data_IF_275416050933
#
_entry.id   IF_275416050933
#
_cell.length_a   1.000
_cell.length_b   1.000
_cell.length_c   1.000
_cell.angle_alpha   90.00
_cell.angle_beta   90.00
_cell.angle_gamma   90.00
#
_symmetry.space_group_name_H-M   'P 1'
#
loop_
_entity.id
_entity.type
_entity.pdbx_description
1 polymer ?
#
# COMPACT_ATOMS: atom_id res chain seq x y z
N UNK A 1 -11.69 11.37 -12.67
CA UNK A 1 -13.05 10.91 -11.78
C UNK A 1 -12.86 9.44 -11.56
N UNK A 2 -13.92 9.41 -13.07
CA UNK A 2 -14.74 7.41 -12.94
C UNK A 2 -13.36 6.55 -12.77
N UNK A 3 -12.55 6.81 -14.05
CA UNK A 3 -11.24 6.20 -14.22
C UNK A 3 -10.45 6.01 -13.04
N UNK A 4 -9.87 7.01 -12.40
CA UNK A 4 -8.74 6.85 -11.39
C UNK A 4 -9.34 6.52 -10.13
N UNK A 5 -10.62 6.70 -9.94
CA UNK A 5 -11.66 5.56 -8.85
C UNK A 5 -11.51 4.38 -8.83
N UNK A 6 -11.66 4.11 -10.37
CA UNK A 6 -11.65 2.33 -10.21
C UNK A 6 -10.18 1.92 -10.43
N UNK A 7 -9.23 2.58 -11.02
CA UNK A 7 -7.63 1.86 -10.66
C UNK A 7 -7.71 1.94 -9.45
N UNK A 8 -7.82 2.92 -8.53
CA UNK A 8 -7.29 2.96 -7.25
C UNK A 8 -7.89 2.22 -6.51
N UNK A 9 -9.25 1.57 -6.99
CA UNK A 9 -10.09 0.58 -6.40
C UNK A 9 -9.53 -0.77 -6.06
N UNK A 10 -9.25 -0.59 -7.67
CA UNK A 10 -8.51 -1.97 -8.54
C UNK A 10 -7.11 -2.25 -7.86
N UNK A 11 -6.57 -1.36 -7.88
CA UNK A 11 -5.17 -1.53 -7.14
C UNK A 11 -4.96 -1.69 -5.84
N UNK A 12 -6.27 -1.64 -5.01
CA UNK A 12 -6.33 -1.21 -3.09
C UNK A 12 -6.75 -2.91 -3.07
N UNK A 13 -7.46 -3.42 -4.19
CA UNK A 13 -7.96 -5.20 -3.95
C UNK A 13 -6.86 -5.62 -4.46
N UNK A 14 -5.87 -5.63 -5.46
CA UNK A 14 -4.62 -6.26 -5.73
C UNK A 14 -4.10 -5.87 -4.34
N UNK A 15 -3.60 -5.20 -3.76
CA UNK A 15 -2.55 -5.08 -3.13
C UNK A 15 -3.19 -6.25 -1.78
N UNK A 16 -4.29 -5.85 -1.29
CA UNK A 16 -4.71 -6.70 -0.16
C UNK A 16 -4.74 -7.75 -0.90
N UNK A 17 -5.14 -8.33 -2.12
CA UNK A 17 -4.70 -9.84 -2.26
C UNK A 17 -3.30 -10.35 -2.12
N UNK A 18 -2.43 -9.61 -2.80
CA UNK A 18 -1.18 -9.96 -2.56
C UNK A 18 -0.42 -9.97 -1.13
N UNK A 19 -0.86 -9.12 -0.29
CA UNK A 19 -0.51 -9.01 1.00
C UNK A 19 -1.44 -10.31 2.07
N UNK A 20 -2.13 -10.70 1.48
CA UNK A 20 -2.84 -12.25 2.18
C UNK A 20 -1.96 -13.40 1.24
N UNK A 21 -2.43 -13.35 0.58
CA UNK A 21 -1.71 -14.25 -0.52
C UNK A 21 -0.27 -14.59 0.31
N UNK A 22 0.78 -13.55 0.46
CA UNK A 22 2.15 -13.53 0.72
C UNK A 22 2.31 -14.37 2.30
N UNK A 23 0.85 -13.06 2.90
CA UNK A 23 0.84 -13.57 4.23
C UNK A 23 0.62 -15.28 4.75
N UNK A 24 0.02 -15.62 3.61
CA UNK A 24 -0.23 -17.18 4.06
C UNK A 24 0.52 -18.49 3.75
N UNK A 25 1.36 -17.93 2.38
CA UNK A 25 2.52 -18.13 1.80
C UNK A 25 3.88 -18.41 2.81
N UNK A 26 3.99 -17.21 3.53
CA UNK A 26 4.42 -17.02 4.80
C UNK A 26 4.50 -17.83 5.82
N UNK A 27 3.13 -17.92 6.39
CA UNK A 27 2.59 -18.42 7.19
C UNK A 27 2.80 -20.22 7.24
N UNK A 28 2.68 -20.51 6.24
CA UNK A 28 2.41 -21.84 5.95
C UNK A 28 4.04 -22.69 6.35
N UNK A 29 4.40 -23.45 7.38
CA UNK A 29 5.24 -24.51 7.66
C UNK A 29 6.25 -24.91 7.14
N UNK A 30 7.75 -24.35 6.85
CA UNK A 30 8.81 -24.99 5.85
C UNK A 30 8.53 -26.28 5.61
N UNK A 31 8.19 -27.24 4.85
CA UNK A 31 8.58 -28.47 4.40
C UNK A 31 9.81 -28.98 3.62
N UNK A 32 10.35 -27.85 3.25
CA UNK A 32 11.79 -27.96 3.16
C UNK A 32 13.00 -27.64 3.29
N UNK A 33 14.34 -28.96 3.61
CA UNK A 33 15.35 -28.31 4.28
C UNK A 33 15.89 -27.49 2.87
N UNK A 34 15.35 -27.20 1.55
CA UNK A 34 16.12 -26.21 0.95
C UNK A 34 16.14 -24.71 1.70
N UNK A 35 17.21 -23.45 1.03
CA UNK A 35 16.66 -22.18 1.26
C UNK A 35 16.07 -21.89 0.31
N UNK A 36 15.03 -20.96 1.36
CA UNK A 36 14.08 -20.50 0.74
C UNK A 36 14.36 -19.42 -0.71
N UNK A 37 13.64 -19.50 -1.56
CA UNK A 37 14.45 -19.50 -3.14
C UNK A 37 13.63 -17.85 -3.09
N UNK A 38 12.48 -17.54 -2.49
CA UNK A 38 11.77 -16.27 -2.29
C UNK A 38 12.02 -15.61 -0.64
N UNK A 39 12.27 -14.39 -0.82
CA UNK A 39 11.92 -13.84 0.59
C UNK A 39 10.96 -13.36 0.95
N UNK A 40 9.65 -14.08 0.91
CA UNK A 40 8.17 -13.88 1.15
C UNK A 40 7.88 -12.73 2.23
N UNK A 41 8.50 -12.28 3.00
CA UNK A 41 8.37 -11.51 4.05
C UNK A 41 9.11 -10.19 3.13
N UNK A 42 9.49 -9.71 2.80
CA UNK A 42 10.02 -8.74 1.83
C UNK A 42 8.41 -8.89 0.98
N UNK A 43 7.83 -9.50 0.11
CA UNK A 43 6.54 -9.31 -0.57
C UNK A 43 5.49 -8.91 0.44
N UNK A 44 5.69 -9.04 1.82
CA UNK A 44 4.37 -8.46 2.52
C UNK A 44 4.79 -7.36 2.95
N UNK A 45 5.74 -6.48 2.87
CA UNK A 45 6.28 -5.59 3.67
C UNK A 45 5.78 -4.54 2.11
N UNK A 46 6.28 -5.15 0.98
CA UNK A 46 6.31 -4.65 -0.10
C UNK A 46 4.49 -4.26 -0.94
N UNK A 47 4.21 -5.37 -0.70
CA UNK A 47 2.43 -5.42 -0.72
C UNK A 47 1.86 -4.50 0.11
N UNK A 48 2.39 -4.28 1.15
CA UNK A 48 1.57 -3.55 2.66
C UNK A 48 2.29 -2.00 2.37
N UNK A 49 3.07 -1.54 1.45
CA UNK A 49 3.40 -0.16 1.32
C UNK A 49 2.79 -0.04 0.43
N UNK A 50 2.49 -0.78 -0.90
CA UNK A 50 1.83 -0.14 -1.81
C UNK A 50 0.49 -0.23 -2.00
N UNK A 51 -0.25 -0.69 -0.91
CA UNK A 51 -1.72 -0.76 -0.42
C UNK A 51 -1.82 0.27 0.06
N UNK A 52 -0.45 1.02 1.16
CA UNK A 52 -0.62 2.28 1.70
C UNK A 52 -0.63 3.31 0.67
N UNK A 53 0.40 3.24 -0.30
CA UNK A 53 0.45 4.24 -0.88
C UNK A 53 -1.26 4.87 -2.16
N UNK A 54 -1.70 3.06 -2.09
CA UNK A 54 -3.01 3.23 -2.90
C UNK A 54 -4.14 4.02 -2.07
N UNK A 55 -4.06 3.68 -0.96
CA UNK A 55 -5.18 4.51 0.50
C UNK A 55 -4.75 5.99 0.15
N UNK A 56 -3.85 6.20 0.45
CA UNK A 56 -3.70 7.73 0.42
C UNK A 56 -3.47 8.21 -0.82
N UNK A 57 -3.83 7.71 -1.89
CA UNK A 57 -4.20 8.31 -3.04
C UNK A 57 -5.91 8.20 -3.21
N UNK A 58 -6.53 7.08 -2.52
CA UNK A 58 -7.98 7.36 -2.11
C UNK A 58 -8.28 8.66 -1.43
N UNK A 59 -7.57 9.20 -0.79
CA UNK A 59 -7.96 10.26 0.70
C UNK A 59 -7.37 10.97 -0.43
N UNK A 60 -6.78 11.20 -1.00
CA UNK A 60 -6.55 12.63 -2.34
C UNK A 60 -7.75 12.70 -3.37
N UNK A 61 -8.03 11.90 -3.98
CA UNK A 61 -9.13 11.84 -4.85
C UNK A 61 -10.82 12.35 -4.15
N UNK A 62 -10.51 12.04 -2.87
CA UNK A 62 -11.71 12.53 -2.15
C UNK A 62 -11.39 13.88 -1.93
N UNK A 63 -10.75 14.57 -2.31
CA UNK A 63 -10.41 15.83 -2.22
C UNK A 63 -9.62 16.32 -0.82
N UNK A 64 -8.80 15.49 0.01
CA UNK A 64 -7.73 15.30 0.79
C UNK A 64 -6.51 15.72 0.74
N UNK A 65 -6.12 17.14 0.17
CA UNK A 65 -4.51 16.61 -0.48
C UNK A 65 -3.56 16.52 1.01
N UNK A 66 -2.78 15.29 0.77
CA UNK A 66 -2.08 14.92 1.85
C UNK A 66 -0.84 15.74 1.70
N UNK A 67 -0.27 16.53 0.75
CA UNK A 67 1.11 17.24 0.89
C UNK A 67 1.54 18.61 1.63
N UNK A 68 3.07 18.85 1.69
CA UNK A 68 3.37 19.70 2.36
C UNK A 68 2.63 20.81 1.76
N UNK A 69 2.23 22.16 2.86
CA UNK A 69 1.62 22.78 2.80
C UNK A 69 0.38 22.97 2.52
N UNK A 70 -0.59 21.79 1.73
CA UNK A 70 -2.17 21.88 1.48
C UNK A 70 -2.94 20.68 1.98
N UNK A 71 -1.91 20.02 3.19
CA UNK A 71 -2.87 19.22 3.78
C UNK A 71 -3.77 19.86 5.46
N UNK A 72 -4.79 19.51 5.95
CA UNK A 72 -5.77 19.58 6.79
C UNK A 72 -4.69 20.25 8.13
N UNK A 73 -3.76 19.59 8.07
CA UNK A 73 -2.72 20.17 9.61
C UNK A 73 -1.44 20.90 8.62
N UNK A 74 -1.61 21.29 7.98
CA UNK A 74 -0.33 21.75 7.21
C UNK A 74 -0.31 23.33 6.54
N UNK A 75 -1.24 23.96 7.21
CA UNK A 75 -1.34 25.50 6.85
C UNK A 75 -0.84 26.85 7.73
N UNK A 76 0.23 26.67 8.18
CA UNK A 76 0.69 27.81 8.61
C UNK A 76 1.87 27.98 9.70
N UNK A 77 3.34 27.39 8.43
CA UNK A 77 4.38 27.63 9.56
C UNK A 77 5.40 27.37 8.17
N UNK A 78 5.22 28.16 7.02
CA UNK A 78 6.46 28.40 5.73
C UNK A 78 6.87 29.63 5.96
N UNK A 79 6.77 30.41 6.62
CA UNK A 79 7.25 31.91 6.09
C UNK A 79 8.36 32.22 7.20
N UNK A 80 9.75 31.81 7.10
CA UNK A 80 10.94 32.60 7.43
C UNK A 80 11.91 32.21 6.41
#
# INVERSE_FOLDING_TARGET
MSVDLLLTLVGLCLGVAACVYSSHRAGLPRDDMRPKRLPWRFFIVLSGFATFLMLVHLVNILGYETGPGKGLLGGRFGGF
#
